data_IF_016995223252
#
_entry.id   IF_016995223252
#
_cell.length_a   1.000
_cell.length_b   1.000
_cell.length_c   1.000
_cell.angle_alpha   90.00
_cell.angle_beta   90.00
_cell.angle_gamma   90.00
#
_symmetry.space_group_name_H-M   'P 1'
#
loop_
_entity.id
_entity.type
_entity.pdbx_description
1 polymer ?
#
# COMPACT_ATOMS: atom_id res chain seq x y z
N UNK A 1 16.89 -9.99 12.89
CA UNK A 1 15.93 -10.10 12.29
C UNK A 1 15.55 -8.47 13.40
N UNK A 2 15.34 -7.29 12.98
CA UNK A 2 15.04 -6.69 13.66
C UNK A 2 13.49 -6.67 13.53
N UNK A 3 12.86 -6.75 14.08
CA UNK A 3 11.46 -6.55 14.41
C UNK A 3 11.37 -5.07 15.42
N UNK A 4 11.78 -4.10 14.58
CA UNK A 4 10.93 -3.10 15.23
C UNK A 4 9.47 -2.88 14.90
N UNK A 5 8.73 -2.48 16.14
CA UNK A 5 7.47 -2.82 15.92
C UNK A 5 6.69 -1.68 15.23
N UNK A 6 7.10 -1.07 13.55
CA UNK A 6 6.59 -0.48 12.89
C UNK A 6 5.07 -0.55 12.72
N UNK A 7 3.90 0.50 12.74
CA UNK A 7 2.97 0.64 12.71
C UNK A 7 2.67 0.31 10.90
N UNK A 8 2.46 -0.85 10.85
CA UNK A 8 2.29 -0.64 9.29
C UNK A 8 1.15 -0.13 8.45
N UNK A 9 0.30 0.58 9.68
CA UNK A 9 -1.39 1.12 8.55
C UNK A 9 -0.56 2.72 8.78
N UNK A 10 0.41 2.77 9.70
CA UNK A 10 0.73 3.98 10.03
C UNK A 10 0.60 5.26 8.92
N UNK A 11 -0.45 6.55 9.16
CA UNK A 11 -0.71 7.67 8.33
C UNK A 11 0.23 9.01 8.27
N UNK A 12 0.33 8.81 6.88
CA UNK A 12 1.60 10.19 6.81
C UNK A 12 0.44 11.58 6.80
N UNK A 13 0.87 12.46 6.92
CA UNK A 13 0.49 14.27 6.53
C UNK A 13 -1.10 14.17 5.39
N UNK A 14 -0.82 13.12 4.69
CA UNK A 14 -1.61 12.86 3.11
C UNK A 14 -2.96 11.89 3.78
N UNK A 15 -3.16 11.43 4.97
CA UNK A 15 -3.91 10.15 5.25
C UNK A 15 -3.45 8.72 4.62
N UNK A 16 -2.13 8.44 3.84
CA UNK A 16 -1.38 7.61 3.32
C UNK A 16 -0.73 6.63 4.30
N UNK A 17 -1.53 5.42 4.17
CA UNK A 17 -0.23 4.21 4.85
C UNK A 17 1.09 4.07 3.56
N UNK A 18 1.96 3.28 4.30
CA UNK A 18 2.65 2.66 3.77
C UNK A 18 2.10 2.12 2.26
N UNK A 19 1.30 1.41 2.68
CA UNK A 19 0.51 0.51 1.42
C UNK A 19 0.06 1.65 0.05
N UNK A 20 -0.31 2.48 0.50
CA UNK A 20 -0.33 3.41 -0.09
C UNK A 20 0.69 4.17 -0.97
N UNK A 21 1.72 4.42 -0.44
CA UNK A 21 3.07 4.95 -1.07
C UNK A 21 3.88 3.80 -1.90
N UNK A 22 3.87 2.61 -1.10
CA UNK A 22 4.46 1.76 -2.26
C UNK A 22 3.94 0.89 -3.41
N UNK A 23 2.13 1.28 -2.90
CA UNK A 23 1.66 0.96 -4.43
C UNK A 23 1.83 2.51 -5.67
N UNK A 24 1.98 3.30 -5.03
CA UNK A 24 2.35 5.14 -6.06
C UNK A 24 2.96 4.89 -6.82
N UNK A 25 4.60 4.11 -5.98
CA UNK A 25 5.76 4.34 -6.63
C UNK A 25 6.10 2.94 -7.27
N UNK A 26 5.22 2.41 -7.10
CA UNK A 26 5.39 0.83 -8.28
C UNK A 26 6.52 0.08 -7.51
N UNK A 27 6.71 -0.07 -6.10
CA UNK A 27 7.60 -1.26 -5.42
C UNK A 27 7.07 -2.69 -4.87
N UNK A 28 6.61 -3.20 -6.10
CA UNK A 28 5.88 -4.75 -5.75
C UNK A 28 6.31 -4.97 -4.61
N UNK A 29 7.95 -5.50 -4.61
CA UNK A 29 8.39 -6.04 -3.24
C UNK A 29 7.64 -6.10 -2.14
N UNK A 30 7.87 -4.77 -1.96
CA UNK A 30 7.00 -4.09 -0.95
C UNK A 30 5.53 -4.06 -0.29
N UNK A 31 5.02 -4.00 -1.48
CA UNK A 31 3.47 -4.73 -1.62
C UNK A 31 3.34 -6.01 -1.08
N UNK A 32 4.14 -6.76 -1.79
CA UNK A 32 3.92 -8.24 -0.85
C UNK A 32 4.04 -8.28 0.26
N UNK A 33 5.35 -7.65 1.43
CA UNK A 33 5.53 -7.49 2.20
C UNK A 33 4.70 -7.45 3.16
N UNK A 34 4.14 -5.99 3.01
CA UNK A 34 3.26 -5.42 3.37
C UNK A 34 1.35 -6.02 3.89
N UNK A 35 0.95 -6.62 2.78
CA UNK A 35 -0.11 -7.26 2.78
C UNK A 35 -0.11 -9.16 3.50
N UNK A 36 1.23 -9.56 3.41
CA UNK A 36 1.94 -10.95 3.91
C UNK A 36 1.57 -10.30 5.58
N UNK A 37 2.03 -8.86 5.65
CA UNK A 37 2.08 -8.34 7.16
C UNK A 37 0.43 -8.14 7.62
N UNK A 38 -0.21 -8.38 6.87
CA UNK A 38 -1.83 -8.12 6.82
C UNK A 38 -1.93 -6.67 7.15
N UNK A 39 -1.72 -5.52 6.65
CA UNK A 39 -2.47 -4.29 6.65
C UNK A 39 -3.50 -3.84 6.00
N UNK A 40 -4.00 -3.33 6.37
CA UNK A 40 -5.50 -2.94 6.01
C UNK A 40 -5.37 -2.30 4.56
N UNK A 41 -6.07 -2.90 3.46
CA UNK A 41 -5.67 -2.86 2.17
C UNK A 41 -6.93 -1.82 1.79
N UNK A 42 -8.14 -1.38 1.86
CA UNK A 42 -8.92 -0.72 1.79
C UNK A 42 -9.23 0.67 2.85
N UNK A 43 -7.99 1.17 3.21
CA UNK A 43 -7.55 2.93 3.74
C UNK A 43 -7.64 3.87 2.91
N UNK A 44 -8.24 4.31 3.28
CA UNK A 44 -8.83 5.85 2.10
C UNK A 44 -7.55 7.22 2.68
N UNK A 45 -6.62 8.10 1.49
CA UNK A 45 -6.15 8.97 2.07
C UNK A 45 -7.15 10.13 1.81
N UNK A 46 -6.03 11.33 1.81
CA UNK A 46 -7.23 12.28 2.35
C UNK A 46 -8.04 13.13 0.55
N UNK A 47 -7.24 12.41 -0.14
CA UNK A 47 -8.23 12.18 -1.78
C UNK A 47 -9.64 11.67 -2.51
N UNK A 48 -9.49 10.63 -0.91
CA UNK A 48 -10.40 9.55 -1.04
C UNK A 48 -10.23 8.38 -1.94
N UNK A 49 -8.50 8.14 -2.31
CA UNK A 49 -7.82 7.02 -3.08
C UNK A 49 -7.05 5.58 -2.08
N UNK A 50 -7.90 4.85 -2.69
CA UNK A 50 -7.27 3.35 -1.72
C UNK A 50 -5.66 3.08 -2.56
N UNK A 51 -5.29 2.36 -2.07
CA UNK A 51 -3.76 2.03 -2.88
C UNK A 51 -4.06 1.70 -4.14
N UNK A 52 -4.77 0.88 -3.94
CA UNK A 52 -5.32 0.49 -5.55
C UNK A 52 -5.75 1.48 -6.46
N UNK A 53 -6.28 2.65 -5.98
CA UNK A 53 -6.53 3.54 -6.71
C UNK A 53 -5.21 4.27 -7.63
N UNK A 54 -3.90 4.40 -6.48
CA UNK A 54 -2.81 4.43 -7.31
C UNK A 54 -2.08 3.58 -8.15
N UNK A 55 -1.99 2.84 -7.81
CA UNK A 55 -1.33 1.66 -8.47
C UNK A 55 -2.35 1.81 -9.87
N UNK A 56 -3.62 1.86 -9.96
CA UNK A 56 -4.11 1.87 -11.77
C UNK A 56 -3.56 3.54 -11.63
N UNK A 57 -3.90 4.23 -10.88
CA UNK A 57 -3.54 5.70 -11.74
C UNK A 57 -2.01 6.04 -12.45
N UNK A 58 -1.08 5.17 -11.77
CA UNK A 58 0.18 4.97 -12.44
C UNK A 58 0.53 3.82 -12.95
N UNK A 59 -0.14 3.25 -13.55
CA UNK A 59 -0.68 2.02 -14.23
C UNK A 59 0.75 0.66 -13.97
N UNK A 60 1.00 0.37 -12.58
CA UNK A 60 1.67 -0.61 -11.73
C UNK A 60 0.86 -1.59 -11.90
N UNK A 61 0.44 -2.05 -13.25
CA UNK A 61 -0.39 -3.39 -13.85
C UNK A 61 0.45 -4.75 -12.64
N UNK A 62 1.32 -5.20 -11.95
CA UNK A 62 1.63 -6.16 -11.23
C UNK A 62 1.30 -6.21 -9.93
N UNK A 63 1.10 -4.86 -9.35
CA UNK A 63 0.42 -4.49 -7.92
C UNK A 63 -0.76 -4.33 -7.94
N UNK A 64 -1.43 -3.95 -9.09
CA UNK A 64 -2.83 -4.10 -9.27
C UNK A 64 -3.23 -5.65 -9.14
N UNK A 65 -2.46 -6.83 -9.82
CA UNK A 65 -2.82 -7.98 -9.80
C UNK A 65 -2.90 -8.76 -8.20
N UNK A 66 -1.92 -8.07 -7.53
CA UNK A 66 -1.14 -8.98 -6.23
C UNK A 66 -2.39 -7.97 -5.02
N UNK A 67 -2.87 -6.64 -5.36
CA UNK A 67 -3.84 -6.27 -4.77
C UNK A 67 -5.34 -6.59 -4.63
N UNK A 68 -5.62 -6.96 -6.00
CA UNK A 68 -7.02 -7.43 -5.97
C UNK A 68 -7.03 -9.24 -5.38
N UNK A 69 -5.84 -9.92 -5.39
CA UNK A 69 -5.63 -11.23 -5.23
C UNK A 69 -5.52 -11.44 -3.30
N UNK A 70 -5.52 -10.19 -2.69
CA UNK A 70 -4.67 -9.96 -1.43
C UNK A 70 -5.65 -10.52 -0.31
#
# INVERSE_FOLDING_TARGET
MVRCGANIDAKNSLLQTPLHVSCGNGNLQIVKQLIESKCNVAEIDKDGNTPLHLAIQFNHIPIVQELVNA
#
